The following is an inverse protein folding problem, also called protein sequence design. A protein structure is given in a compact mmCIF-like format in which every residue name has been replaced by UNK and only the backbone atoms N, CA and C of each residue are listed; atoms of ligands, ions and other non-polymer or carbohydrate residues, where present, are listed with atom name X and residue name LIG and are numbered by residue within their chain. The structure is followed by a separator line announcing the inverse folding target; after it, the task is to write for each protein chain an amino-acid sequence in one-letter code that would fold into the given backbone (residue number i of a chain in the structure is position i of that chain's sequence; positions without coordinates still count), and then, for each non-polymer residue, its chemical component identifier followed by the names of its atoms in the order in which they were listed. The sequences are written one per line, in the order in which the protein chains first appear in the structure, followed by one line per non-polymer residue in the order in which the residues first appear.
data_IF_467665216708
#
_entry.id   IF_467665216708
#
_cell.length_a   1.000
_cell.length_b   1.000
_cell.length_c   1.000
_cell.angle_alpha   90.00
_cell.angle_beta   90.00
_cell.angle_gamma   90.00
#
_symmetry.space_group_name_H-M   'P 1'
#
loop_
_entity.id
_entity.type
_entity.pdbx_description
1 polymer ?
#
# COMPACT_ATOMS: atom_id res chain seq x y z
N UNK A 1 17.67 -19.27 -10.71
CA UNK A 1 16.08 -19.64 -10.91
C UNK A 1 15.82 -18.67 -9.75
N UNK A 2 16.32 -18.52 -8.41
CA UNK A 2 16.01 -18.18 -6.99
C UNK A 2 15.42 -16.32 -7.34
N UNK A 3 16.44 -15.30 -7.82
CA UNK A 3 16.31 -14.26 -8.01
C UNK A 3 14.67 -13.84 -8.78
N UNK A 4 14.59 -15.31 -9.77
CA UNK A 4 13.50 -14.84 -10.90
C UNK A 4 12.25 -15.11 -10.08
N UNK A 5 12.37 -15.58 -9.01
CA UNK A 5 10.48 -16.48 -7.84
C UNK A 5 11.09 -14.88 -6.85
N UNK A 6 12.23 -14.50 -6.23
CA UNK A 6 12.13 -13.24 -5.97
C UNK A 6 11.71 -11.86 -6.82
N UNK A 7 11.63 -11.69 -7.92
CA UNK A 7 11.00 -10.92 -8.21
C UNK A 7 9.77 -10.90 -8.80
N UNK A 8 9.27 -12.35 -8.83
CA UNK A 8 8.33 -12.39 -9.02
C UNK A 8 7.14 -12.10 -7.40
N UNK A 9 7.52 -13.16 -6.50
CA UNK A 9 7.10 -12.14 -5.56
C UNK A 9 6.91 -11.10 -4.92
N UNK A 10 8.04 -9.81 -5.15
CA UNK A 10 7.59 -8.64 -5.40
C UNK A 10 7.00 -7.79 -6.29
N UNK A 11 6.90 -8.48 -7.29
CA UNK A 11 5.79 -8.34 -8.23
C UNK A 11 4.12 -8.54 -7.54
N UNK A 12 3.94 -9.37 -6.99
CA UNK A 12 2.78 -9.79 -6.34
C UNK A 12 2.19 -9.08 -5.54
N UNK A 13 3.63 -8.87 -4.54
CA UNK A 13 3.13 -7.54 -3.41
C UNK A 13 3.12 -5.94 -4.19
N UNK A 14 3.51 -5.57 -4.86
CA UNK A 14 3.12 -4.34 -5.07
C UNK A 14 2.08 -4.29 -6.17
N UNK A 15 1.04 -5.45 -7.15
CA UNK A 15 0.39 -5.73 -7.26
C UNK A 15 -1.10 -5.55 -6.03
N UNK A 16 -0.61 -6.48 -5.05
CA UNK A 16 -1.55 -6.19 -4.21
C UNK A 16 -1.74 -5.43 -3.08
N UNK A 17 -0.46 -4.25 -3.10
CA UNK A 17 -0.67 -3.30 -2.26
C UNK A 17 -1.03 -2.16 -3.37
N UNK A 18 -1.06 -2.10 -4.80
CA UNK A 18 -2.02 -1.17 -5.61
C UNK A 18 -3.19 -1.69 -5.66
N UNK A 19 -3.69 -2.61 -5.43
CA UNK A 19 -5.13 -3.30 -5.51
C UNK A 19 -5.94 -2.50 -4.20
N UNK A 20 -5.06 -2.74 -2.89
CA UNK A 20 -5.52 -2.31 -1.50
C UNK A 20 -6.36 -0.87 -1.47
N UNK A 21 -5.55 0.08 -2.22
CA UNK A 21 -5.38 1.37 -2.61
C UNK A 21 -6.77 1.72 -3.60
N UNK A 22 -6.25 1.06 -4.85
CA UNK A 22 -7.33 1.09 -5.82
C UNK A 22 -9.08 0.80 -6.09
N UNK A 23 -8.96 -0.45 -5.01
CA UNK A 23 -9.89 -1.13 -5.03
C UNK A 23 -9.95 -1.78 -3.78
N UNK A 24 -10.44 -0.53 -2.56
CA UNK A 24 -10.73 -0.98 -0.91
C UNK A 24 -11.94 -1.86 -0.83
N UNK A 25 -13.16 -2.21 -1.44
CA UNK A 25 -14.00 -2.69 -1.01
C UNK A 25 -13.70 -3.99 -1.52
N UNK A 26 -13.04 -3.94 -2.81
CA UNK A 26 -12.74 -5.26 -3.29
C UNK A 26 -11.70 -5.99 -2.42
N UNK A 27 -10.81 -5.53 -2.23
CA UNK A 27 -9.81 -5.96 -1.51
C UNK A 27 -9.85 -6.18 0.30
N UNK A 28 -11.02 -5.93 0.93
CA UNK A 28 -11.59 -5.85 2.16
C UNK A 28 -12.33 -6.64 1.81
N UNK A 29 -13.02 -7.25 0.81
CA UNK A 29 -14.41 -8.29 0.57
C UNK A 29 -13.00 -9.62 0.49
N UNK A 30 -12.36 -9.99 -0.35
CA UNK A 30 -11.61 -11.12 -0.60
C UNK A 30 -10.30 -11.10 -0.04
N UNK A 31 -9.91 -10.43 0.55
CA UNK A 31 -8.52 -10.05 1.15
C UNK A 31 -8.59 -9.87 2.77
N UNK A 32 -7.51 -9.45 3.68
CA UNK A 32 -7.68 -9.44 4.78
C UNK A 32 -7.89 -8.13 5.33
N UNK A 33 -8.62 -7.66 5.54
CA UNK A 33 -9.39 -6.54 6.35
C UNK A 33 -8.42 -5.32 7.28
N UNK A 34 -7.82 -6.38 8.15
CA UNK A 34 -7.25 -5.42 9.11
C UNK A 34 -5.59 -5.31 8.30
N UNK A 35 -4.81 -6.21 7.46
CA UNK A 35 -3.64 -5.94 6.98
C UNK A 35 -3.96 -4.92 5.76
N UNK A 36 -4.81 -5.01 4.78
CA UNK A 36 -5.50 -3.68 4.15
C UNK A 36 -5.29 -2.03 4.76
N UNK A 37 -6.15 -2.35 6.02
CA UNK A 37 -6.35 -1.28 6.86
C UNK A 37 -4.79 -0.50 7.34
N UNK A 38 -4.01 -1.59 7.45
CA UNK A 38 -2.89 -0.86 7.66
C UNK A 38 -1.92 -0.57 6.86
N UNK A 39 -2.25 -1.66 5.45
CA UNK A 39 -1.23 -0.55 4.32
C UNK A 39 -2.04 0.63 4.22
N UNK A 40 -2.94 0.67 3.90
CA UNK A 40 -3.84 1.96 4.09
C UNK A 40 -3.32 3.08 4.76
N UNK A 41 -3.16 2.36 6.75
CA UNK A 41 -2.47 3.75 7.16
C UNK A 41 -1.11 4.33 7.05
N UNK A 42 -0.24 3.06 6.47
CA UNK A 42 0.93 3.97 6.42
C UNK A 42 0.48 4.72 5.00
N UNK A 43 0.37 4.64 4.04
CA UNK A 43 0.31 5.26 3.40
C UNK A 43 -0.20 6.84 3.23
N UNK A 44 -1.31 6.73 4.35
CA UNK A 44 -1.80 8.11 5.23
C UNK A 44 -0.71 8.77 5.80
N UNK A 45 -0.15 8.19 6.83
CA UNK A 45 1.13 8.82 7.61
C UNK A 45 2.04 9.27 7.38
N UNK A 46 2.58 8.45 5.70
CA UNK A 46 3.92 8.50 4.64
C UNK A 46 2.79 10.37 4.00
N UNK A 47 1.68 10.36 3.55
CA UNK A 47 0.93 11.73 2.94
C UNK A 47 0.88 12.87 3.58
N UNK A 48 1.00 12.37 5.59
CA UNK A 48 0.56 13.52 6.62
C UNK A 48 2.19 13.65 6.98
N UNK A 49 2.99 13.58 6.64
CA UNK A 49 4.64 13.55 6.59
C UNK A 49 5.01 14.83 5.59
N UNK A 50 4.84 13.99 4.76
CA UNK A 50 4.84 14.87 3.04
C UNK A 50 4.07 16.29 3.33
N UNK A 51 2.82 16.50 3.75
CA UNK A 51 2.35 17.54 4.19
C UNK A 51 2.95 18.46 5.06
N UNK A 52 3.71 17.62 6.29
CA UNK A 52 4.29 18.72 7.24
C UNK A 52 5.37 19.43 7.08
N UNK A 53 6.06 18.62 5.67
CA UNK A 53 7.05 19.41 5.47
C UNK A 53 7.01 20.25 3.97
N UNK A 54 5.86 20.67 3.89
CA UNK A 54 5.43 21.47 2.63
C UNK A 54 5.29 23.07 3.59
N UNK A 55 6.45 23.82 3.06
CA UNK A 55 6.53 25.45 4.02
C UNK A 55 5.01 26.39 3.19
N UNK A 56 4.15 25.68 2.49
CA UNK A 56 3.29 26.36 1.74
C UNK A 56 2.02 25.84 1.97
N UNK A 57 1.60 24.95 3.20
CA UNK A 57 0.59 24.50 3.76
C UNK A 57 0.41 25.39 5.81
N UNK A 58 1.41 26.32 5.79
CA UNK A 58 1.05 26.53 6.62
C UNK A 58 -0.03 27.51 7.08
#
# INVERSE_FOLDING_TARGET
MITRIFAFLILLAVLYIGAVFLFPSEADTYGNKEINTYIRNIKSMADGFSASQDPYLK
#
